data_IF_554963797536
#
_entry.id   IF_554963797536
#
_cell.length_a   1.000
_cell.length_b   1.000
_cell.length_c   1.000
_cell.angle_alpha   90.00
_cell.angle_beta   90.00
_cell.angle_gamma   90.00
#
_symmetry.space_group_name_H-M   'P 1'
#
loop_
_entity.id
_entity.type
_entity.pdbx_description
1 polymer ?
#
# COMPACT_ATOMS: atom_id res chain seq x y z
N UNK A 1 -37.02 11.90 9.37
CA UNK A 1 -36.85 13.29 9.26
C UNK A 1 -35.34 13.42 8.45
N UNK A 2 -35.13 13.61 7.19
CA UNK A 2 -33.73 13.38 6.49
C UNK A 2 -33.05 14.42 7.32
N UNK A 3 -31.75 14.55 7.23
CA UNK A 3 -30.71 15.81 7.45
C UNK A 3 -31.02 16.20 6.26
N UNK A 4 -31.23 17.60 6.68
CA UNK A 4 -31.76 18.72 5.54
C UNK A 4 -30.10 18.82 4.67
N UNK A 5 -29.96 18.35 3.14
CA UNK A 5 -29.13 18.62 2.36
C UNK A 5 -28.09 20.12 2.49
N UNK A 6 -29.03 21.17 3.15
CA UNK A 6 -27.96 22.73 3.61
C UNK A 6 -27.23 22.42 4.30
N UNK A 7 -27.03 21.44 4.91
CA UNK A 7 -25.18 21.16 6.11
C UNK A 7 -24.15 20.54 4.95
N UNK A 8 -24.02 20.48 3.58
CA UNK A 8 -23.26 20.27 3.09
C UNK A 8 -22.50 21.22 2.30
N UNK A 9 -21.08 21.33 2.80
CA UNK A 9 -20.49 22.20 1.80
C UNK A 9 -20.26 21.97 0.14
N UNK A 10 -20.52 22.68 -0.64
CA UNK A 10 -20.14 22.50 -2.33
C UNK A 10 -18.87 22.85 -2.58
N UNK A 11 -18.19 22.24 -2.25
CA UNK A 11 -16.30 22.70 -2.61
C UNK A 11 -15.84 22.92 -3.93
N UNK A 12 -16.58 22.35 -5.05
CA UNK A 12 -16.76 22.45 -6.28
C UNK A 12 -17.35 23.60 -6.65
N UNK A 13 -18.11 24.44 -6.04
CA UNK A 13 -18.90 25.54 -6.47
C UNK A 13 -18.38 26.07 -5.51
N UNK A 14 -17.32 26.11 -4.94
CA UNK A 14 -16.90 27.39 -4.21
C UNK A 14 -16.18 28.33 -5.07
N UNK A 15 -14.98 27.84 -5.93
CA UNK A 15 -14.45 29.09 -7.01
C UNK A 15 -14.97 30.06 -7.56
N UNK A 16 -16.30 29.20 -8.16
CA UNK A 16 -17.13 30.05 -9.21
C UNK A 16 -17.95 31.29 -8.16
N UNK A 17 -18.47 30.62 -7.22
CA UNK A 17 -19.35 31.80 -6.09
C UNK A 17 -18.25 32.41 -5.95
N UNK A 18 -17.24 32.52 -5.36
CA UNK A 18 -16.19 33.04 -4.92
C UNK A 18 -15.56 34.17 -6.20
N UNK A 19 -15.06 34.01 -7.40
CA UNK A 19 -14.99 34.64 -8.49
C UNK A 19 -16.37 35.70 -8.54
N UNK A 20 -17.51 35.18 -8.48
CA UNK A 20 -18.60 35.81 -8.80
C UNK A 20 -19.06 36.68 -7.64
N UNK A 21 -18.69 36.64 -6.31
CA UNK A 21 -18.88 37.22 -5.42
C UNK A 21 -17.90 38.57 -5.54
N UNK A 22 -16.50 38.18 -6.02
CA UNK A 22 -15.59 38.98 -6.13
C UNK A 22 -15.49 40.25 -7.09
N UNK A 23 -16.77 39.45 -7.81
CA UNK A 23 -16.69 40.70 -9.45
C UNK A 23 -18.13 41.23 -8.89
N UNK A 24 -19.15 41.19 -7.85
CA UNK A 24 -20.50 41.68 -7.38
C UNK A 24 -20.25 42.34 -6.30
N UNK A 25 -20.49 44.06 -6.26
CA UNK A 25 -20.45 44.89 -5.07
C UNK A 25 -19.54 44.43 -3.92
N UNK A 26 -18.70 45.08 -3.46
CA UNK A 26 -18.12 45.44 -2.66
C UNK A 26 -18.44 46.92 -1.81
N UNK A 27 -17.80 47.18 -0.56
CA UNK A 27 -17.82 48.60 -0.55
C UNK A 27 -16.35 49.41 -0.52
N UNK A 28 -16.11 50.65 -1.01
CA UNK A 28 -15.32 51.64 -1.37
C UNK A 28 -14.23 51.82 0.29
N UNK A 29 -13.33 52.33 -0.43
CA UNK A 29 -12.46 52.85 0.82
C UNK A 29 -12.73 53.77 1.65
N UNK A 30 -13.16 54.76 1.19
CA UNK A 30 -13.55 56.15 1.68
C UNK A 30 -15.33 55.57 2.28
N UNK A 31 -16.25 54.59 2.23
CA UNK A 31 -17.11 54.03 2.64
C UNK A 31 -16.89 53.39 4.00
N UNK A 32 -15.92 52.86 3.87
CA UNK A 32 -15.66 52.25 5.28
C UNK A 32 -14.84 53.26 6.31
N UNK A 33 -14.24 54.32 5.89
CA UNK A 33 -13.39 54.96 6.64
C UNK A 33 -14.27 55.86 7.52
N UNK A 34 -15.52 56.30 6.57
CA UNK A 34 -16.62 56.88 6.95
C UNK A 34 -17.62 56.11 7.51
N UNK A 35 -17.28 54.83 7.96
CA UNK A 35 -18.37 53.76 8.09
C UNK A 35 -17.34 53.40 9.51
N UNK A 36 -16.31 53.38 9.62
CA UNK A 36 -15.74 52.80 10.82
C UNK A 36 -14.92 53.85 11.63
N UNK A 37 -14.73 55.22 11.42
CA UNK A 37 -13.87 55.82 11.97
C UNK A 37 -12.33 55.80 11.35
N UNK A 38 -12.33 54.63 11.02
CA UNK A 38 -10.59 54.19 10.87
C UNK A 38 -9.95 55.00 9.48
N UNK A 39 -9.00 55.33 9.53
CA UNK A 39 -8.19 54.91 8.13
C UNK A 39 -7.60 53.81 7.65
N UNK A 40 -7.69 53.57 6.64
CA UNK A 40 -6.98 52.24 5.70
C UNK A 40 -5.82 52.84 4.65
N UNK A 41 -4.61 52.52 5.09
CA UNK A 41 -3.44 52.47 4.67
C UNK A 41 -3.44 51.53 3.55
N UNK A 42 -3.37 52.44 2.30
CA UNK A 42 -2.88 51.59 0.99
C UNK A 42 -1.79 51.55 0.15
N UNK A 43 -1.23 50.84 -0.50
CA UNK A 43 0.33 50.81 -0.90
C UNK A 43 -0.02 52.05 -2.38
N UNK A 44 0.95 52.90 -2.35
CA UNK A 44 0.91 53.78 -3.31
C UNK A 44 0.33 53.36 -4.86
N UNK A 45 0.71 52.20 -5.22
CA UNK A 45 0.11 51.66 -6.47
C UNK A 45 -1.43 51.37 -6.44
N UNK A 46 -2.21 51.18 -5.31
CA UNK A 46 -3.57 51.31 -5.02
C UNK A 46 -4.15 52.11 -4.83
N UNK A 47 -4.03 53.03 -4.10
CA UNK A 47 -4.50 54.39 -4.07
C UNK A 47 -5.26 55.34 -4.91
N UNK A 48 -4.74 54.92 -6.24
CA UNK A 48 -5.80 55.63 -7.19
C UNK A 48 -6.92 54.58 -7.22
N UNK A 49 -7.45 53.77 -6.87
CA UNK A 49 -8.43 52.84 -7.01
C UNK A 49 -9.14 52.68 -5.62
N UNK A 50 -9.07 53.83 -4.67
CA UNK A 50 -9.84 53.65 -3.57
C UNK A 50 -11.61 53.70 -3.71
N UNK A 51 -11.68 54.24 -4.67
CA UNK A 51 -13.71 54.69 -5.39
C UNK A 51 -13.98 52.90 -5.87
N UNK A 52 -13.20 52.06 -6.12
CA UNK A 52 -13.64 50.63 -6.38
C UNK A 52 -14.25 50.18 -5.55
N UNK A 53 -15.70 49.45 -5.11
CA UNK A 53 -15.92 48.46 -4.74
C UNK A 53 -14.45 47.35 -4.11
N UNK A 54 -15.20 46.82 -2.88
CA UNK A 54 -13.90 46.12 -2.08
C UNK A 54 -13.98 45.29 -0.97
N UNK A 55 -13.70 44.26 -0.81
CA UNK A 55 -14.14 43.20 0.27
C UNK A 55 -13.17 43.09 1.26
N UNK A 56 -13.21 43.91 2.27
CA UNK A 56 -11.85 44.61 3.57
C UNK A 56 -11.74 43.28 4.33
N UNK A 57 -12.78 43.06 4.83
CA UNK A 57 -12.41 41.58 5.78
C UNK A 57 -13.07 40.52 5.08
N UNK A 58 -12.58 39.22 5.29
CA UNK A 58 -12.45 38.10 4.59
C UNK A 58 -13.56 37.05 5.52
N UNK A 59 -14.05 37.67 6.61
CA UNK A 59 -15.80 36.83 7.02
C UNK A 59 -16.36 37.50 6.01
N UNK A 60 -16.78 38.70 5.60
CA UNK A 60 -17.98 39.18 4.48
C UNK A 60 -17.90 38.61 3.36
N UNK A 61 -16.62 38.26 2.98
CA UNK A 61 -16.67 37.35 1.75
C UNK A 61 -17.03 36.35 1.61
N UNK A 62 -16.56 35.39 2.90
CA UNK A 62 -17.09 34.22 3.38
C UNK A 62 -18.41 34.41 3.63
N UNK A 63 -19.19 35.17 4.49
CA UNK A 63 -20.63 35.41 4.47
C UNK A 63 -21.48 35.32 2.89
N UNK A 64 -20.65 36.44 2.30
CA UNK A 64 -21.49 37.09 0.53
C UNK A 64 -21.46 35.53 -0.07
N UNK A 65 -20.29 35.14 0.12
CA UNK A 65 -20.50 33.31 -0.42
C UNK A 65 -20.86 32.44 -0.06
N UNK A 66 -21.59 32.05 1.32
CA UNK A 66 -22.20 31.12 1.83
C UNK A 66 -23.86 31.40 1.54
N UNK A 67 -23.77 32.92 1.60
CA UNK A 67 -25.19 33.11 1.03
C UNK A 67 -25.53 33.22 -0.48
N UNK A 68 -24.72 32.93 -1.15
CA UNK A 68 -24.82 33.09 -2.66
C UNK A 68 -24.57 31.30 -2.84
N UNK A 69 -24.45 30.39 -1.98
CA UNK A 69 -24.40 28.94 -2.03
C UNK A 69 -25.45 28.18 -1.41
N UNK A 70 -26.29 29.37 -0.44
CA UNK A 70 -27.40 29.26 0.28
C UNK A 70 -26.73 27.79 1.49
N UNK A 71 -25.58 28.52 2.25
CA UNK A 71 -25.46 27.78 3.20
C UNK A 71 -26.02 27.92 4.53
N UNK A 72 -26.44 27.22 4.98
CA UNK A 72 -26.90 27.03 6.63
C UNK A 72 -25.93 28.08 7.45
N UNK A 73 -26.23 28.99 8.13
CA UNK A 73 -25.21 29.63 9.18
C UNK A 73 -24.41 28.67 10.07
N UNK A 74 -24.59 27.55 10.35
CA UNK A 74 -23.70 26.59 11.12
C UNK A 74 -22.96 26.26 10.85
N UNK A 75 -22.39 26.50 9.49
CA UNK A 75 -21.36 25.95 8.42
C UNK A 75 -20.38 27.33 8.42
N UNK A 76 -20.58 28.21 8.40
CA UNK A 76 -19.90 29.29 8.16
C UNK A 76 -20.09 30.72 9.01
N UNK A 77 -20.78 30.73 9.98
CA UNK A 77 -21.46 31.44 11.18
C UNK A 77 -20.30 31.96 12.86
N UNK A 78 -20.69 32.79 13.36
CA UNK A 78 -19.98 32.69 14.61
C UNK A 78 -20.04 31.06 15.43
N UNK A 79 -21.08 30.67 15.36
CA UNK A 79 -21.50 29.17 16.10
C UNK A 79 -21.41 28.27 15.38
N UNK A 80 -20.22 28.22 14.40
CA UNK A 80 -19.57 27.20 13.01
C UNK A 80 -19.43 26.07 14.29
N UNK A 81 -20.22 24.88 13.38
CA UNK A 81 -19.52 23.37 13.97
C UNK A 81 -18.24 22.62 13.00
N UNK A 82 -17.77 23.21 11.96
CA UNK A 82 -16.55 23.16 11.45
C UNK A 82 -16.50 24.32 10.63
N UNK A 83 -14.63 24.09 10.47
CA UNK A 83 -13.98 25.68 9.98
C UNK A 83 -14.13 25.40 8.57
N UNK A 84 -14.20 24.04 7.95
CA UNK A 84 -13.88 23.22 6.64
C UNK A 84 -14.29 24.26 5.86
N UNK A 85 -15.29 25.18 5.31
CA UNK A 85 -15.98 25.74 4.28
C UNK A 85 -14.63 27.47 4.46
N UNK A 86 -14.48 27.86 5.65
CA UNK A 86 -13.38 29.32 5.46
C UNK A 86 -12.04 28.69 5.09
N UNK A 87 -11.85 27.25 5.86
CA UNK A 87 -10.75 26.72 4.67
C UNK A 87 -10.48 26.42 3.28
N UNK A 88 -11.83 26.11 3.01
CA UNK A 88 -11.64 25.96 1.44
C UNK A 88 -11.50 27.30 0.85
N UNK A 89 -12.85 27.92 1.32
CA UNK A 89 -12.70 29.36 0.85
C UNK A 89 -11.02 30.54 0.77
N UNK A 90 -10.42 30.05 1.75
CA UNK A 90 -9.27 30.55 1.93
C UNK A 90 -7.98 30.02 1.35
N UNK A 91 -7.77 28.67 0.80
CA UNK A 91 -7.40 28.03 0.24
C UNK A 91 -7.42 28.52 -1.59
N UNK A 92 -8.84 28.79 -2.08
CA UNK A 92 -8.84 29.31 -3.11
C UNK A 92 -8.76 30.81 -3.47
N UNK A 93 -8.67 31.57 -2.75
CA UNK A 93 -8.32 33.14 -2.03
C UNK A 93 -6.52 33.18 -2.34
N UNK A 94 -6.11 31.96 -1.70
CA UNK A 94 -4.24 31.84 -1.79
C UNK A 94 -3.92 31.72 -3.16
N UNK A 95 -4.89 30.76 -4.03
CA UNK A 95 -4.94 30.32 -5.48
C UNK A 95 -4.94 31.79 -6.12
N UNK A 96 -6.32 32.63 -5.99
CA UNK A 96 -6.03 33.60 -7.08
C UNK A 96 -5.06 34.72 -6.80
N UNK A 97 -4.55 34.77 -5.23
CA UNK A 97 -3.58 35.66 -4.91
C UNK A 97 -2.63 35.55 -5.89
N UNK A 98 -1.69 34.18 -5.64
CA UNK A 98 -0.79 33.45 -6.45
C UNK A 98 -1.05 33.85 -7.77
N UNK A 99 -1.89 33.20 -8.44
CA UNK A 99 -2.12 33.45 -9.91
C UNK A 99 -2.45 34.99 -10.30
N UNK A 100 -1.88 36.20 -9.92
CA UNK A 100 -2.31 37.49 -9.81
C UNK A 100 -3.91 37.78 -10.13
N UNK A 101 -4.54 36.84 -9.97
CA UNK A 101 -5.87 37.52 -10.29
C UNK A 101 -6.56 38.41 -9.36
N UNK A 102 -5.94 38.48 -7.84
CA UNK A 102 -6.21 39.12 -6.87
C UNK A 102 -5.11 40.03 -6.61
N UNK A 103 -5.45 41.44 -5.94
CA UNK A 103 -4.51 42.41 -5.22
C UNK A 103 -4.95 42.14 -4.07
N UNK A 104 -4.27 42.80 -3.12
CA UNK A 104 -4.49 43.47 -1.54
C UNK A 104 -4.14 44.59 -2.04
N UNK A 105 -5.05 45.45 -1.14
CA UNK A 105 -5.00 47.10 -0.81
C UNK A 105 -3.22 47.38 -0.15
N UNK A 106 -2.62 46.35 1.19
CA UNK A 106 -1.84 46.67 1.44
C UNK A 106 -1.08 45.26 1.59
N UNK A 107 0.03 45.60 0.57
CA UNK A 107 0.69 43.68 0.35
C UNK A 107 1.68 43.51 1.71
N UNK A 108 1.86 44.63 2.71
CA UNK A 108 2.88 44.03 3.52
C UNK A 108 2.30 43.46 4.44
N UNK A 109 0.69 44.13 4.90
CA UNK A 109 -0.41 44.00 5.73
C UNK A 109 -1.28 43.01 6.02
N UNK A 110 -1.76 42.15 4.85
CA UNK A 110 -2.35 41.10 4.59
C UNK A 110 -3.93 41.93 5.17
N UNK A 111 -4.40 43.34 4.96
CA UNK A 111 -5.39 43.86 6.20
C UNK A 111 -6.50 43.80 4.65
N UNK A 112 -6.97 42.24 4.49
CA UNK A 112 -8.49 42.34 3.71
C UNK A 112 -8.59 41.96 2.01
N UNK A 113 -8.99 41.16 1.67
CA UNK A 113 -9.03 40.79 0.25
C UNK A 113 -9.98 41.41 -0.63
N UNK A 114 -9.32 41.93 -1.84
CA UNK A 114 -9.43 43.21 -1.98
C UNK A 114 -10.34 43.29 -3.33
N UNK A 115 -9.56 42.97 -4.73
CA UNK A 115 -10.94 42.79 -5.63
C UNK A 115 -10.23 41.57 -6.67
N UNK A 116 -11.11 41.10 -7.52
CA UNK A 116 -10.43 41.17 -8.76
C UNK A 116 -10.17 41.65 -9.59
N UNK A 117 -8.73 41.24 -9.65
CA UNK A 117 -7.70 42.88 -11.04
C UNK A 117 -8.02 41.70 -12.74
N UNK A 118 -8.05 40.32 -12.70
CA UNK A 118 -8.28 39.68 -14.01
C UNK A 118 -9.19 38.41 -14.00
N UNK A 119 -10.43 38.71 -14.26
CA UNK A 119 -11.02 37.41 -14.40
C UNK A 119 -10.25 36.58 -15.03
N UNK A 120 -9.96 35.11 -14.08
CA UNK A 120 -9.41 34.04 -14.45
C UNK A 120 -9.90 33.29 -15.94
N UNK A 121 -9.35 33.25 -16.73
CA UNK A 121 -10.28 32.40 -17.67
C UNK A 121 -10.14 30.91 -17.64
N UNK A 122 -11.78 30.94 -17.16
CA UNK A 122 -12.12 29.41 -16.99
C UNK A 122 -12.49 28.71 -18.23
N UNK A 123 -11.26 28.51 -18.80
CA UNK A 123 -11.72 27.56 -20.32
C UNK A 123 -13.13 27.20 -20.59
N UNK A 124 -13.73 28.00 -21.68
CA UNK A 124 -15.10 27.05 -21.95
C UNK A 124 -14.70 25.75 -22.87
N UNK A 125 -15.54 24.98 -22.26
CA UNK A 125 -15.88 23.71 -22.44
C UNK A 125 -17.30 24.24 -22.05
N UNK A 126 -18.46 23.87 -23.27
CA UNK A 126 -19.37 24.07 -22.83
C UNK A 126 -20.41 25.17 -22.89
N UNK A 127 -20.41 25.64 -23.63
CA UNK A 127 -21.27 26.89 -23.82
C UNK A 127 -23.01 26.74 -24.39
N UNK A 128 -22.70 26.00 -25.08
CA UNK A 128 -23.90 25.52 -26.00
C UNK A 128 -24.92 24.46 -25.10
N UNK A 129 -25.27 24.58 -23.36
CA UNK A 129 -26.45 23.94 -22.74
C UNK A 129 -26.85 24.51 -22.03
N UNK A 130 -28.41 24.76 -22.06
CA UNK A 130 -28.96 25.41 -20.76
C UNK A 130 -29.06 25.05 -19.34
N UNK A 131 -29.42 25.71 -18.48
CA UNK A 131 -29.31 25.66 -16.84
C UNK A 131 -29.86 24.16 -16.76
N UNK A 132 -30.90 23.88 -17.23
CA UNK A 132 -31.73 23.12 -17.07
C UNK A 132 -30.93 21.20 -17.54
N UNK A 133 -30.26 21.57 -18.48
CA UNK A 133 -29.59 20.78 -19.18
C UNK A 133 -28.30 20.11 -18.46
N UNK A 134 -27.46 21.53 -18.05
CA UNK A 134 -26.34 21.42 -16.68
C UNK A 134 -26.77 20.83 -15.39
N UNK A 135 -28.21 21.01 -15.22
CA UNK A 135 -28.80 20.21 -14.14
C UNK A 135 -28.83 18.74 -14.54
N UNK A 136 -29.21 18.14 -15.57
CA UNK A 136 -29.64 17.19 -15.50
C UNK A 136 -27.86 15.96 -16.43
N UNK A 137 -26.95 17.13 -16.75
CA UNK A 137 -25.45 16.09 -16.81
C UNK A 137 -24.74 16.62 -15.76
N UNK A 138 -25.33 17.28 -15.26
CA UNK A 138 -24.31 17.76 -13.82
C UNK A 138 -24.90 16.63 -13.16
N UNK A 139 -26.27 16.41 -12.87
CA UNK A 139 -26.46 15.32 -12.47
C UNK A 139 -26.13 13.50 -12.29
N UNK A 140 -26.19 13.35 -13.88
CA UNK A 140 -24.91 12.56 -14.20
C UNK A 140 -23.85 12.21 -13.78
N UNK A 141 -22.69 13.44 -13.98
CA UNK A 141 -21.79 13.60 -13.15
C UNK A 141 -21.54 13.75 -11.63
N UNK A 142 -22.57 14.24 -10.80
CA UNK A 142 -22.79 14.12 -9.37
C UNK A 142 -23.35 12.33 -9.84
N UNK A 143 -22.82 11.42 -10.51
CA UNK A 143 -22.97 10.38 -10.39
C UNK A 143 -23.22 9.83 -8.90
N UNK A 144 -24.43 8.74 -8.94
CA UNK A 144 -24.50 8.11 -7.39
C UNK A 144 -23.20 7.66 -7.17
N UNK A 145 -23.11 8.02 -5.75
CA UNK A 145 -21.90 7.08 -5.17
C UNK A 145 -21.21 6.21 -6.48
N UNK A 146 -20.09 5.96 -6.80
CA UNK A 146 -19.49 4.80 -7.81
C UNK A 146 -20.36 3.34 -7.46
N UNK A 147 -20.86 3.52 -8.99
CA UNK A 147 -21.62 1.34 -8.42
C UNK A 147 -20.71 0.79 -7.97
N UNK A 148 -21.42 -0.15 -7.00
CA UNK A 148 -20.36 -1.73 -6.41
C UNK A 148 -19.35 -2.24 -7.81
N UNK A 149 -20.29 -2.09 -8.87
CA UNK A 149 -20.03 -2.41 -10.27
C UNK A 149 -18.61 -1.95 -10.89
N UNK A 150 -18.70 -0.33 -11.04
CA UNK A 150 -17.49 0.88 -10.97
C UNK A 150 -16.47 0.49 -10.18
N UNK A 151 -16.50 0.09 -8.94
CA UNK A 151 -15.73 0.23 -8.14
C UNK A 151 -15.19 -1.46 -8.29
N UNK A 152 -16.18 -2.75 -8.72
CA UNK A 152 -15.24 -4.09 -9.23
C UNK A 152 -14.17 -3.56 -10.03
N UNK A 153 -15.08 -2.75 -11.19
CA UNK A 153 -14.14 -2.78 -12.58
C UNK A 153 -12.53 -1.82 -12.16
N UNK A 154 -13.15 -1.26 -11.90
CA UNK A 154 -11.39 -0.03 -11.36
C UNK A 154 -10.69 -0.95 -10.63
N UNK A 155 -10.72 -1.40 -9.14
CA UNK A 155 -9.88 -2.47 -8.81
C UNK A 155 -9.46 -3.45 -9.38
N UNK A 156 -10.40 -4.52 -9.96
CA UNK A 156 -9.43 -5.36 -11.08
C UNK A 156 -8.80 -4.90 -11.76
N UNK A 157 -8.91 -3.77 -12.36
CA UNK A 157 -8.12 -3.13 -13.58
C UNK A 157 -7.43 -2.53 -12.91
N UNK A 158 -7.07 -2.16 -11.89
CA UNK A 158 -5.85 -1.49 -10.75
C UNK A 158 -4.51 -2.84 -10.53
N UNK A 159 -5.39 -4.12 -10.18
CA UNK A 159 -4.60 -5.05 -10.15
C UNK A 159 -4.04 -5.89 -11.30
N UNK A 160 -4.87 -5.75 -12.61
CA UNK A 160 -4.20 -6.41 -13.30
C UNK A 160 -3.67 -5.56 -14.62
N UNK A 161 -4.02 -4.71 -14.89
CA UNK A 161 -3.80 -3.38 -16.35
C UNK A 161 -2.88 -2.24 -15.75
N UNK A 162 -2.88 -1.85 -14.22
CA UNK A 162 -2.03 -1.03 -13.37
C UNK A 162 -0.67 -1.31 -13.88
N UNK A 163 -0.05 -0.40 -14.39
CA UNK A 163 1.98 -0.58 -14.57
C UNK A 163 2.19 -0.95 -12.82
N UNK A 164 3.32 -1.79 -12.69
CA UNK A 164 3.38 -2.36 -11.89
C UNK A 164 5.11 -2.54 -12.15
N UNK A 165 6.15 -2.09 -11.39
CA UNK A 165 7.60 -2.64 -11.65
C UNK A 165 8.12 -3.31 -10.29
N UNK A 166 6.94 -3.02 -9.21
CA UNK A 166 7.23 -4.27 -8.02
C UNK A 166 5.96 -4.15 -7.50
N UNK A 167 5.74 -4.99 -6.13
CA UNK A 167 4.63 -5.50 -5.61
C UNK A 167 3.81 -4.59 -4.90
N UNK A 168 4.22 -3.65 -4.44
CA UNK A 168 3.48 -2.66 -3.62
C UNK A 168 2.04 -2.57 -3.62
N UNK A 169 1.68 -2.10 -5.38
CA UNK A 169 0.28 -2.09 -5.38
C UNK A 169 -0.70 -3.46 -4.69
N UNK A 170 -0.05 -4.59 -5.10
CA UNK A 170 -0.71 -5.61 -4.31
C UNK A 170 -0.94 -5.70 -2.41
N UNK A 171 0.31 -5.11 -2.20
CA UNK A 171 0.26 -5.15 -0.82
C UNK A 171 -0.52 -3.79 -0.28
N UNK A 172 -0.27 -2.90 -0.57
CA UNK A 172 -1.42 -1.54 -0.82
C UNK A 172 -2.94 -1.98 -0.52
N UNK A 173 -3.38 -3.08 -1.61
CA UNK A 173 -4.69 -3.36 -1.60
C UNK A 173 -5.29 -4.30 -0.31
N UNK A 174 -4.14 -5.21 -0.54
CA UNK A 174 -4.35 -6.12 0.79
C UNK A 174 -4.34 -5.03 2.02
N UNK A 175 -3.46 -4.40 2.24
CA UNK A 175 -3.66 -3.20 3.94
C UNK A 175 -4.74 -2.51 3.65
N UNK A 176 -5.26 -1.89 2.39
CA UNK A 176 -6.64 -1.61 2.93
C UNK A 176 -7.61 -2.36 3.24
N UNK A 177 -7.46 -3.72 2.21
CA UNK A 177 -8.61 -4.94 2.68
C UNK A 177 -8.75 -5.14 3.93
N UNK A 178 -7.59 -5.64 4.70
CA UNK A 178 -7.66 -5.32 5.61
C UNK A 178 -7.77 -4.59 7.42
N UNK A 179 -7.78 -3.25 6.94
CA UNK A 179 -8.39 -2.44 7.52
C UNK A 179 -9.69 -2.41 7.40
N UNK A 180 -10.42 -2.65 6.20
CA UNK A 180 -11.96 -1.96 6.18
C UNK A 180 -12.17 -3.29 6.51
N UNK A 181 -11.97 -4.76 7.03
CA UNK A 181 -12.46 -6.01 7.24
C UNK A 181 -12.60 -5.76 9.32
N UNK A 182 -11.37 -4.70 9.58
CA UNK A 182 -11.19 -4.56 10.95
C UNK A 182 -12.28 -3.42 11.31
N UNK A 183 -12.52 -3.61 12.87
CA UNK A 183 -12.66 -2.29 13.61
C UNK A 183 -11.59 -1.20 14.25
N UNK A 184 -11.87 0.13 13.39
CA UNK A 184 -10.49 0.88 13.93
C UNK A 184 -11.27 2.15 13.98
N UNK A 185 -10.76 2.62 15.23
CA UNK A 185 -10.98 4.25 15.77
C UNK A 185 -11.09 5.38 15.09
N UNK A 186 -10.25 5.44 13.92
CA UNK A 186 -9.57 6.05 13.01
C UNK A 186 -10.99 6.00 11.65
N UNK A 187 -11.81 5.52 12.08
CA UNK A 187 -12.88 5.59 10.74
C UNK A 187 -12.45 5.12 9.77
N UNK A 188 -12.56 6.35 8.37
CA UNK A 188 -12.14 5.68 7.25
C UNK A 188 -10.76 6.74 7.30
N UNK A 189 -10.07 6.89 7.80
CA UNK A 189 -9.08 7.96 7.88
C UNK A 189 -7.53 6.50 8.14
N UNK A 190 -7.33 5.74 6.97
CA UNK A 190 -5.79 4.80 7.48
C UNK A 190 -4.78 5.41 7.68
N UNK A 191 -4.33 5.20 8.74
CA UNK A 191 -2.84 6.01 8.86
C UNK A 191 -1.58 5.53 8.17
N UNK A 192 -0.48 6.04 7.60
CA UNK A 192 0.29 5.73 7.06
C UNK A 192 1.17 4.80 7.42
N UNK A 193 1.38 5.14 8.94
CA UNK A 193 2.36 4.14 9.90
C UNK A 193 1.27 2.70 10.06
N UNK A 194 0.04 2.84 10.05
CA UNK A 194 -0.72 1.15 9.75
C UNK A 194 -0.46 0.85 8.81
N UNK A 195 -0.25 1.43 7.03
CA UNK A 195 0.26 0.88 5.91
C UNK A 195 1.57 -0.04 6.09
N UNK A 196 2.56 0.48 6.88
CA UNK A 196 3.80 0.39 6.78
C UNK A 196 4.25 -0.70 7.61
N UNK A 197 3.71 -0.89 8.89
CA UNK A 197 3.10 -1.90 9.64
C UNK A 197 2.45 -3.14 8.69
N UNK A 198 1.48 -3.17 7.78
CA UNK A 198 1.34 -4.17 7.46
C UNK A 198 2.44 -4.62 6.05
N UNK A 199 3.13 -3.70 5.35
CA UNK A 199 4.17 -4.25 4.60
C UNK A 199 5.20 -4.66 5.48
N UNK A 200 5.65 -4.11 6.38
CA UNK A 200 6.11 -4.97 7.25
C UNK A 200 6.10 -6.27 7.54
N UNK A 201 4.98 -6.50 8.19
CA UNK A 201 4.39 -7.96 8.07
C UNK A 201 4.16 -8.96 7.07
N UNK A 202 3.48 -8.27 5.78
CA UNK A 202 4.00 -8.95 5.02
C UNK A 202 4.73 -9.69 3.58
N UNK A 203 5.69 -8.57 3.76
CA UNK A 203 7.35 -8.62 3.07
C UNK A 203 8.34 -9.71 3.98
N UNK A 204 8.31 -9.56 5.53
CA UNK A 204 9.24 -9.98 6.62
C UNK A 204 9.47 -11.79 6.12
N UNK A 205 8.32 -12.38 6.07
CA UNK A 205 8.49 -13.77 5.55
C UNK A 205 8.82 -14.09 4.49
N UNK A 206 8.30 -13.52 3.41
CA UNK A 206 8.71 -13.19 1.88
C UNK A 206 9.60 -13.39 2.34
N UNK A 207 10.76 -12.23 2.79
CA UNK A 207 11.87 -11.97 2.36
C UNK A 207 12.78 -12.83 3.13
N UNK A 208 12.84 -12.76 4.75
CA UNK A 208 13.86 -13.22 5.23
C UNK A 208 13.46 -14.99 5.41
N UNK A 209 12.60 -15.46 4.92
CA UNK A 209 12.03 -16.66 5.31
C UNK A 209 12.17 -17.70 3.89
N UNK A 210 11.23 -17.22 2.99
CA UNK A 210 11.35 -17.67 1.36
C UNK A 210 12.56 -16.76 0.97
N UNK A 211 13.08 -15.75 0.91
CA UNK A 211 14.04 -15.26 -0.34
C UNK A 211 12.99 -14.87 -1.45
N UNK A 212 11.80 -14.88 -1.71
CA UNK A 212 10.68 -13.93 -2.55
C UNK A 212 11.10 -12.76 -3.27
N UNK A 213 11.58 -12.46 -4.53
CA UNK A 213 11.68 -11.41 -5.05
C UNK A 213 10.74 -10.87 -5.65
N UNK A 214 10.69 -9.54 -5.55
CA UNK A 214 9.63 -8.56 -5.09
C UNK A 214 9.72 -7.26 -6.39
N UNK A 215 10.30 -7.51 -7.16
CA UNK A 215 10.17 -6.87 -8.32
C UNK A 215 11.28 -7.19 -9.82
N UNK A 216 11.30 -7.18 -10.53
CA UNK A 216 11.75 -7.55 -12.09
C UNK A 216 13.24 -6.86 -12.25
N UNK A 217 14.00 -6.27 -11.40
CA UNK A 217 14.97 -5.55 -11.56
C UNK A 217 16.13 -6.49 -10.83
N UNK A 218 17.21 -6.66 -11.55
CA UNK A 218 18.40 -7.03 -11.27
C UNK A 218 19.60 -6.78 -10.29
N UNK A 219 19.30 -4.83 -10.13
CA UNK A 219 20.11 -4.48 -9.60
C UNK A 219 20.05 -3.22 -8.72
N UNK A 220 18.56 -3.47 -7.88
CA UNK A 220 18.21 -2.71 -6.92
C UNK A 220 16.58 -2.96 -5.85
N UNK A 221 17.22 -3.76 -5.07
CA UNK A 221 15.26 -4.40 -4.49
C UNK A 221 14.64 -3.11 -4.07
N UNK A 222 13.36 -3.17 -4.09
CA UNK A 222 12.36 -2.49 -3.66
C UNK A 222 12.58 -1.91 -2.14
N UNK A 223 12.85 -0.81 -1.96
CA UNK A 223 12.90 0.19 -0.97
C UNK A 223 12.55 -0.82 0.80
N UNK A 224 11.19 -1.47 0.71
CA UNK A 224 10.40 -1.67 2.00
C UNK A 224 11.62 -3.37 1.64
N UNK A 225 12.02 -4.07 1.12
CA UNK A 225 13.09 -5.15 1.02
C UNK A 225 14.23 -4.93 1.22
N UNK A 226 14.75 -3.46 1.02
CA UNK A 226 16.18 -3.07 1.70
C UNK A 226 16.02 -2.40 3.37
N UNK A 227 14.82 -1.88 3.53
CA UNK A 227 14.89 -1.56 4.84
C UNK A 227 14.75 -2.92 5.37
N UNK A 228 13.78 -3.97 5.29
CA UNK A 228 13.77 -5.29 6.07
C UNK A 228 15.12 -5.56 6.41
N UNK A 229 16.02 -6.14 5.29
CA UNK A 229 16.76 -6.59 5.00
C UNK A 229 18.22 -5.75 6.19
N UNK A 230 18.17 -4.45 6.20
CA UNK A 230 18.86 -3.71 6.88
C UNK A 230 18.49 -3.95 8.36
N UNK A 231 17.68 -4.18 8.72
CA UNK A 231 17.37 -4.54 10.24
C UNK A 231 17.74 -6.03 10.57
N UNK A 232 17.15 -6.79 10.04
CA UNK A 232 17.08 -8.20 10.16
C UNK A 232 18.11 -8.79 9.46
N UNK A 233 19.00 -8.39 8.16
CA UNK A 233 19.68 -8.97 7.58
C UNK A 233 19.15 -10.07 6.61
N UNK A 234 19.95 -11.04 5.99
CA UNK A 234 19.06 -12.03 5.03
C UNK A 234 18.46 -13.41 5.56
N UNK A 235 19.26 -14.15 6.98
CA UNK A 235 19.61 -14.75 7.40
C UNK A 235 18.85 -14.97 8.80
N UNK A 236 17.13 -14.71 8.80
CA UNK A 236 16.32 -14.56 9.81
C UNK A 236 15.51 -15.68 10.34
N UNK A 237 16.43 -16.92 11.00
CA UNK A 237 15.02 -18.33 11.24
C UNK A 237 14.53 -17.56 12.70
N UNK A 238 13.02 -17.74 11.87
CA UNK A 238 12.29 -17.70 13.32
C UNK A 238 10.74 -16.87 13.28
N UNK A 239 10.33 -16.75 14.14
CA UNK A 239 8.74 -16.25 14.33
C UNK A 239 8.59 -15.01 14.27
N UNK A 240 8.06 -14.55 13.39
CA UNK A 240 7.56 -13.06 13.63
C UNK A 240 7.47 -12.26 14.77
N UNK A 241 6.36 -12.91 15.53
CA UNK A 241 6.03 -12.66 17.23
C UNK A 241 7.35 -12.55 17.60
N UNK A 242 8.37 -13.16 17.66
CA UNK A 242 9.57 -13.60 18.24
C UNK A 242 10.44 -12.63 18.06
N UNK A 243 10.34 -11.71 17.07
CA UNK A 243 11.46 -10.08 16.69
C UNK A 243 11.36 -9.82 17.97
N UNK A 244 12.69 -8.41 17.92
CA UNK A 244 12.62 -7.75 18.99
C UNK A 244 11.77 -6.79 18.65
N UNK A 245 11.14 -5.62 19.92
CA UNK A 245 10.40 -5.08 19.38
C UNK A 245 10.82 -3.81 18.89
N UNK A 246 12.20 -3.47 19.17
CA UNK A 246 12.90 -2.31 18.75
C UNK A 246 13.51 -2.27 17.44
N UNK A 247 13.82 -3.52 17.09
CA UNK A 247 13.71 -3.94 15.50
C UNK A 247 12.47 -3.57 14.55
N UNK A 248 11.42 -4.66 14.77
CA UNK A 248 10.25 -3.77 14.24
C UNK A 248 9.70 -2.41 14.41
N UNK A 249 10.21 -1.94 14.97
CA UNK A 249 10.15 -0.27 15.42
C UNK A 249 10.70 0.64 14.19
N UNK A 250 11.78 0.11 13.94
CA UNK A 250 13.31 0.63 13.43
C UNK A 250 12.45 -0.27 11.84
N UNK A 251 12.32 -0.88 11.36
CA UNK A 251 11.83 -1.50 10.36
C UNK A 251 10.17 -0.78 9.65
N UNK A 252 9.42 -0.69 10.77
CA UNK A 252 8.16 0.22 10.25
C UNK A 252 8.52 1.99 10.11
N UNK A 253 9.86 2.19 11.07
CA UNK A 253 10.35 3.56 10.64
C UNK A 253 10.88 3.30 9.10
N UNK A 254 11.63 3.08 9.14
CA UNK A 254 12.30 2.82 7.84
C UNK A 254 11.60 2.43 6.49
N UNK A 255 10.68 2.05 6.44
CA UNK A 255 9.20 1.76 5.48
C UNK A 255 8.70 2.78 4.95
N UNK A 256 8.19 3.60 6.56
CA UNK A 256 7.51 4.53 6.32
C UNK A 256 8.03 5.93 5.64
N UNK A 257 9.23 5.57 5.99
CA UNK A 257 10.11 7.11 5.20
C UNK A 257 10.13 7.42 3.76
N UNK A 258 10.69 6.09 3.68
CA UNK A 258 10.90 5.32 2.22
C UNK A 258 9.81 5.14 1.33
N UNK A 259 8.63 4.60 1.44
CA UNK A 259 7.52 4.06 0.61
C UNK A 259 6.51 4.74 1.42
N UNK A 260 6.27 5.50 2.46
CA UNK A 260 4.98 6.17 2.79
C UNK A 260 5.60 7.47 3.42
N UNK A 261 6.65 8.39 2.42
CA UNK A 261 7.29 9.47 2.73
C UNK A 261 6.22 10.58 2.10
N UNK A 262 6.86 11.13 1.19
CA UNK A 262 6.28 12.49 0.69
C UNK A 262 6.61 12.02 -0.93
N UNK A 263 4.98 12.43 -1.67
CA UNK A 263 5.73 12.21 -3.44
C UNK A 263 6.35 13.73 -3.65
N UNK A 264 6.58 14.86 -3.12
CA UNK A 264 7.40 15.76 -3.52
C UNK A 264 8.72 15.57 -3.50
N UNK A 265 9.36 14.30 -2.69
CA UNK A 265 10.26 13.94 -2.16
C UNK A 265 10.57 12.15 -3.06
N UNK A 266 9.91 12.21 -4.01
CA UNK A 266 9.56 10.80 -4.68
C UNK A 266 9.73 9.86 -3.66
N UNK A 267 9.29 9.80 -2.19
CA UNK A 267 8.94 8.83 -1.29
C UNK A 267 7.75 8.08 -0.63
N UNK A 268 6.63 9.27 -1.28
CA UNK A 268 5.23 8.47 -1.19
C UNK A 268 5.45 7.50 -2.76
N UNK A 269 5.92 5.71 -2.71
CA UNK A 269 6.10 5.17 -3.77
C UNK A 269 4.86 4.76 -4.64
N UNK A 270 3.64 4.10 -3.69
CA UNK A 270 2.66 3.52 -4.21
C UNK A 270 0.98 4.05 -3.89
N UNK A 271 0.62 5.13 -2.90
CA UNK A 271 -0.16 5.74 -1.85
C UNK A 271 -0.69 6.75 -3.53
N UNK A 272 -0.07 7.46 -4.34
CA UNK A 272 -0.35 8.31 -5.37
C UNK A 272 -0.35 7.81 -6.46
N UNK A 273 -0.04 6.75 -6.97
CA UNK A 273 0.14 5.54 -8.62
C UNK A 273 -0.67 4.39 -7.80
N UNK A 274 -1.57 3.84 -6.96
CA UNK A 274 -2.66 2.76 -6.49
C UNK A 274 -3.70 3.03 -7.57
N UNK A 275 -4.31 3.99 -7.40
CA UNK A 275 -5.70 4.59 -8.39
C UNK A 275 -5.58 4.97 -9.88
N UNK A 276 -3.95 4.80 -10.26
CA UNK A 276 -3.30 5.32 -11.50
C UNK A 276 -3.57 3.81 -13.03
N UNK A 277 -4.75 3.24 -13.78
CA UNK A 277 -4.87 2.76 -14.51
C UNK A 277 -4.60 3.21 -16.15
N UNK A 278 -4.14 2.21 -16.30
CA UNK A 278 -3.62 2.77 -18.18
C UNK A 278 -5.04 2.74 -18.95
N UNK A 279 -5.00 3.47 -19.35
CA UNK A 279 -6.48 3.55 -20.97
C UNK A 279 -5.82 3.86 -22.45
N UNK A 280 -5.44 2.54 -22.71
CA UNK A 280 -4.79 2.39 -23.70
C UNK A 280 -2.89 2.85 -23.43
N UNK A 281 -2.35 3.93 -23.70
CA UNK A 281 -1.41 4.51 -23.77
C UNK A 281 -0.97 5.18 -22.24
N UNK A 282 -2.26 5.82 -21.86
CA UNK A 282 -2.19 6.97 -21.03
C UNK A 282 -2.31 6.12 -19.98
N UNK A 283 -1.50 6.90 -18.57
CA UNK A 283 -2.30 6.81 -17.09
C UNK A 283 -3.02 7.54 -16.72
N UNK A 284 -4.83 7.17 -16.34
CA UNK A 284 -5.47 7.81 -16.03
C UNK A 284 -5.35 7.94 -13.98
N UNK A 285 -5.64 8.62 -13.75
CA UNK A 285 -6.30 8.70 -12.59
C UNK A 285 -7.59 8.34 -12.20
N UNK A 286 -7.83 7.70 -11.71
CA UNK A 286 -9.21 7.10 -11.20
C UNK A 286 -9.61 7.77 -9.59
N UNK A 287 -9.77 8.55 -8.87
CA UNK A 287 -9.91 8.81 -7.72
C UNK A 287 -11.17 8.20 -6.69
N UNK A 288 -11.63 6.96 -6.98
CA UNK A 288 -12.84 6.48 -6.47
C UNK A 288 -12.98 5.96 -5.36
N UNK A 289 -11.85 5.55 -5.04
CA UNK A 289 -11.47 5.09 -3.55
C UNK A 289 -11.04 5.92 -2.24
N UNK A 290 -10.41 6.63 -2.61
CA UNK A 290 -9.64 7.59 -1.41
C UNK A 290 -9.05 8.49 -1.92
N UNK A 291 -8.97 9.75 -1.19
CA UNK A 291 -8.09 10.62 -1.35
C UNK A 291 -6.62 10.37 0.04
N UNK A 292 -5.79 11.42 -0.15
CA UNK A 292 -4.28 10.88 0.76
C UNK A 292 -4.05 12.40 1.09
N UNK A 293 -3.31 12.64 2.30
CA UNK A 293 -2.15 13.57 2.88
C UNK A 293 -1.04 12.88 3.22
N UNK A 294 -0.21 13.68 2.64
CA UNK A 294 1.60 13.03 2.59
C UNK A 294 2.01 14.16 4.04
N UNK A 295 1.29 15.40 4.30
CA UNK A 295 1.94 15.59 5.43
C UNK A 295 0.88 15.08 6.62
N UNK A 296 -0.42 14.94 6.68
CA UNK A 296 -0.49 14.25 7.72
C UNK A 296 -1.24 13.11 7.98
N UNK A 297 0.30 12.41 7.03
CA UNK A 297 0.51 10.85 6.82
C UNK A 297 -0.93 10.30 6.85
N UNK A 298 -2.17 10.63 6.09
CA UNK A 298 -3.21 9.51 6.12
C UNK A 298 -3.70 9.32 4.82
N UNK A 299 -4.28 7.83 4.83
CA UNK A 299 -5.17 7.72 3.71
C UNK A 299 -6.58 7.89 3.72
N UNK A 300 -7.32 8.55 3.46
CA UNK A 300 -8.68 9.03 3.45
C UNK A 300 -9.50 8.35 2.43
N UNK A 301 -10.30 7.21 3.43
CA UNK A 301 -11.16 6.63 2.31
C UNK A 301 -12.87 7.23 1.90
N UNK A 302 -13.00 7.18 0.76
CA UNK A 302 -14.67 7.60 0.59
C UNK A 302 -15.35 6.49 1.42
N UNK A 303 -16.97 6.90 2.27
CA UNK A 303 -17.80 6.12 2.53
C UNK A 303 -17.72 5.12 2.05
N UNK A 304 -18.38 4.80 0.48
CA UNK A 304 -18.82 4.11 -0.10
C UNK A 304 -17.39 2.94 -0.82
N UNK A 305 -16.37 3.32 -0.69
CA UNK A 305 -15.65 2.24 -0.84
C UNK A 305 -14.95 2.00 0.39
N UNK A 306 -15.34 1.90 1.46
CA UNK A 306 -14.64 1.22 2.73
C UNK A 306 -16.26 0.47 2.59
N UNK A 307 -17.22 0.62 2.43
CA UNK A 307 -18.48 -0.59 2.62
C UNK A 307 -18.17 -1.03 1.61
N UNK A 308 -17.69 -1.00 0.17
CA UNK A 308 -16.77 -1.56 -0.93
C UNK A 308 -16.31 -3.23 -0.24
N UNK A 309 -15.09 -2.43 -0.01
CA UNK A 309 -14.10 -3.14 0.21
C UNK A 309 -14.40 -4.54 1.76
N UNK A 310 -14.98 -3.47 2.55
CA UNK A 310 -15.61 -4.20 3.72
C UNK A 310 -16.57 -5.37 3.10
N UNK A 311 -17.79 -5.07 2.20
CA UNK A 311 -18.61 -6.42 1.88
C UNK A 311 -18.37 -7.13 1.09
N UNK A 312 -17.22 -6.76 0.65
CA UNK A 312 -16.52 -7.93 -1.10
C UNK A 312 -15.31 -8.19 -0.36
N UNK A 313 -14.76 -7.71 0.91
CA UNK A 313 -13.42 -8.39 1.66
C UNK A 313 -12.69 -9.75 1.18
N UNK A 314 -13.88 -10.89 1.28
CA UNK A 314 -13.23 -12.22 0.84
C UNK A 314 -13.01 -12.26 -0.56
N UNK A 315 -13.51 -12.14 -1.54
CA UNK A 315 -13.87 -12.20 -3.08
C UNK A 315 -12.07 -11.21 -3.32
N UNK A 316 -12.29 -10.26 -2.78
CA UNK A 316 -11.16 -8.96 -2.97
C UNK A 316 -10.03 -9.49 -2.60
N UNK A 317 -9.96 -10.07 -1.27
CA UNK A 317 -8.53 -10.56 -0.93
C UNK A 317 -8.06 -11.78 -1.84
N UNK A 318 -9.27 -12.93 -2.58
CA UNK A 318 -8.13 -13.93 -3.19
C UNK A 318 -8.20 -13.11 -4.62
N UNK A 319 -8.66 -11.91 -4.99
CA UNK A 319 -8.62 -11.62 -6.29
C UNK A 319 -7.18 -10.59 -6.09
N UNK A 320 -6.86 -10.21 -5.35
CA UNK A 320 -5.34 -9.65 -4.93
C UNK A 320 -4.06 -10.70 -4.51
N UNK A 321 -4.64 -11.49 -4.02
CA UNK A 321 -3.50 -13.20 -3.75
C UNK A 321 -3.34 -13.44 -4.93
N UNK A 322 -4.31 -14.11 -6.13
CA UNK A 322 -4.21 -14.56 -7.50
C UNK A 322 -3.64 -13.51 -8.01
N UNK A 323 -3.97 -11.77 -8.81
CA UNK A 323 -3.11 -10.71 -9.20
C UNK A 323 -1.73 -11.11 -8.33
N UNK A 324 -1.22 -10.87 -7.35
CA UNK A 324 -0.16 -11.23 -6.43
C UNK A 324 1.15 -12.66 -6.83
N UNK A 325 0.17 -13.44 -6.64
CA UNK A 325 0.79 -14.86 -7.18
C UNK A 325 1.43 -14.96 -8.62
N UNK A 326 0.38 -14.59 -9.45
CA UNK A 326 0.55 -14.16 -10.87
C UNK A 326 1.79 -13.50 -11.30
N UNK A 327 1.97 -12.31 -10.83
CA UNK A 327 2.97 -11.52 -10.52
C UNK A 327 4.67 -11.98 -10.04
N UNK A 328 4.39 -12.56 -9.09
CA UNK A 328 5.66 -13.08 -8.77
C UNK A 328 6.09 -14.59 -9.08
N UNK A 329 5.30 -14.98 -9.70
CA UNK A 329 5.42 -16.29 -10.56
C UNK A 329 6.56 -16.17 -11.59
N UNK A 330 6.45 -14.96 -12.65
CA UNK A 330 6.94 -14.43 -13.30
C UNK A 330 8.53 -13.59 -13.01
N UNK A 331 8.76 -13.50 -11.46
CA UNK A 331 10.08 -12.99 -10.83
C UNK A 331 10.81 -14.14 -10.35
N UNK A 332 9.81 -15.01 -10.11
CA UNK A 332 10.66 -16.15 -9.25
C UNK A 332 9.93 -17.54 -9.68
N UNK A 333 10.21 -17.70 -11.32
CA UNK A 333 10.42 -19.13 -12.03
C UNK A 333 10.68 -20.01 -11.38
N UNK A 334 11.21 -20.30 -10.78
CA UNK A 334 12.44 -21.68 -10.13
C UNK A 334 11.58 -22.10 -8.49
N UNK A 335 11.15 -20.81 -8.10
CA UNK A 335 10.18 -21.46 -6.56
C UNK A 335 9.52 -22.08 -6.71
N UNK A 336 9.31 -23.42 -5.90
CA UNK A 336 7.91 -23.87 -5.71
C UNK A 336 6.93 -23.76 -4.61
N UNK A 337 5.84 -23.56 -4.86
CA UNK A 337 4.58 -23.44 -3.84
C UNK A 337 4.48 -22.03 -3.91
N UNK A 338 4.71 -21.33 -4.42
CA UNK A 338 4.83 -19.62 -4.22
C UNK A 338 3.19 -19.21 -3.53
N UNK A 339 2.20 -19.28 -3.85
CA UNK A 339 0.86 -19.37 -3.43
C UNK A 339 0.93 -19.29 -1.60
N UNK A 340 1.36 -21.06 -1.82
CA UNK A 340 0.88 -21.62 -0.32
C UNK A 340 2.65 -20.14 0.18
N UNK A 341 3.38 -20.66 0.10
CA UNK A 341 4.48 -19.32 0.94
C UNK A 341 3.42 -17.82 0.88
N UNK A 342 3.19 -17.18 0.29
CA UNK A 342 2.67 -15.95 0.49
C UNK A 342 1.39 -16.05 1.16
N UNK A 343 0.72 -16.86 1.20
CA UNK A 343 -0.61 -17.38 2.66
C UNK A 343 -0.07 -18.01 3.82
N UNK A 344 1.26 -18.12 4.26
CA UNK A 344 1.94 -18.42 5.05
C UNK A 344 1.62 -16.87 6.15
N UNK A 345 0.53 -16.61 6.88
CA UNK A 345 0.19 -15.83 7.86
C UNK A 345 0.88 -16.16 9.50
N UNK A 346 1.76 -17.72 9.67
CA UNK A 346 1.76 -18.07 10.44
C UNK A 346 1.89 -19.51 10.90
N UNK A 347 1.63 -20.19 9.44
CA UNK A 347 2.02 -21.98 10.22
C UNK A 347 2.92 -22.69 10.71
N UNK A 348 3.04 -22.97 11.72
CA UNK A 348 3.84 -23.86 12.45
C UNK A 348 4.32 -24.86 11.85
N UNK A 349 5.95 -25.10 11.50
CA UNK A 349 6.42 -26.19 11.23
C UNK A 349 5.33 -27.65 11.85
N UNK A 350 4.92 -28.65 11.01
CA UNK A 350 4.36 -29.61 11.45
C UNK A 350 5.79 -30.80 12.38
N UNK A 351 5.37 -31.58 12.96
CA UNK A 351 5.93 -32.42 14.22
C UNK A 351 6.83 -33.41 13.31
N UNK A 352 7.77 -33.60 13.12
CA UNK A 352 8.75 -34.77 12.47
C UNK A 352 9.30 -35.75 13.38
N UNK A 353 8.47 -35.95 14.46
CA UNK A 353 8.84 -37.11 15.61
C UNK A 353 8.85 -38.49 15.43
N UNK A 354 7.44 -39.02 14.26
CA UNK A 354 7.34 -39.88 13.35
C UNK A 354 8.35 -40.36 12.42
N UNK A 355 8.35 -39.80 11.82
CA UNK A 355 9.53 -39.88 11.06
C UNK A 355 10.99 -39.83 11.35
N UNK A 356 11.40 -39.19 12.42
CA UNK A 356 12.81 -39.60 13.18
C UNK A 356 12.57 -41.13 13.83
N UNK A 357 11.34 -41.36 14.85
CA UNK A 357 11.50 -42.55 14.61
C UNK A 357 11.39 -43.57 13.91
N UNK A 358 10.76 -43.47 12.66
CA UNK A 358 10.32 -44.74 11.59
C UNK A 358 12.05 -44.71 11.38
N UNK A 359 12.84 -43.47 10.77
CA UNK A 359 14.03 -43.43 10.21
C UNK A 359 15.06 -44.35 11.30
N UNK A 360 15.04 -44.23 12.31
CA UNK A 360 15.72 -45.11 13.24
C UNK A 360 15.84 -46.29 12.82
N UNK A 361 14.94 -47.00 12.83
CA UNK A 361 14.72 -48.71 12.33
C UNK A 361 15.40 -48.59 11.52
N UNK A 362 16.14 -47.84 10.64
CA UNK A 362 17.06 -47.94 9.66
C UNK A 362 18.32 -47.83 9.67
N UNK A 363 18.71 -46.46 10.36
CA UNK A 363 20.09 -46.26 10.71
C UNK A 363 20.21 -45.94 11.99
N UNK A 364 21.13 -45.72 12.60
CA UNK A 364 21.89 -45.34 13.35
C UNK A 364 22.73 -44.18 13.76
N UNK A 365 23.03 -43.87 12.16
CA UNK A 365 24.37 -42.93 12.06
C UNK A 365 23.95 -41.78 11.34
N UNK A 366 24.80 -40.45 11.77
CA UNK A 366 24.18 -39.53 10.98
C UNK A 366 24.76 -39.49 9.35
N UNK A 367 23.70 -38.92 8.56
CA UNK A 367 23.60 -38.47 7.02
C UNK A 367 24.62 -37.81 6.48
N UNK A 368 25.49 -37.08 7.52
CA UNK A 368 26.60 -35.86 6.93
C UNK A 368 27.92 -36.77 7.73
N UNK A 369 28.39 -36.69 9.11
CA UNK A 369 29.52 -37.13 8.80
C UNK A 369 29.43 -38.33 9.28
N UNK A 370 28.64 -39.56 9.12
CA UNK A 370 28.50 -41.00 9.62
C UNK A 370 29.01 -41.19 11.00
N UNK A 371 28.73 -40.18 11.93
CA UNK A 371 29.06 -40.22 13.11
C UNK A 371 27.98 -41.11 13.88
N UNK A 372 28.07 -42.07 14.24
CA UNK A 372 26.68 -42.39 15.66
C UNK A 372 25.87 -41.68 16.32
N UNK A 373 24.96 -41.80 16.25
CA UNK A 373 23.86 -40.96 16.57
C UNK A 373 23.49 -40.91 17.88
N UNK A 374 23.72 -40.27 18.83
CA UNK A 374 23.27 -40.07 20.32
C UNK A 374 21.94 -40.14 20.82
N UNK A 375 21.79 -40.75 22.09
CA UNK A 375 20.11 -40.59 21.83
C UNK A 375 19.97 -39.68 22.76
N UNK A 376 18.71 -38.66 22.21
CA UNK A 376 18.19 -37.11 22.64
C UNK A 376 18.95 -36.18 21.96
N UNK A 377 19.87 -36.54 21.19
CA UNK A 377 20.47 -35.03 20.11
C UNK A 377 20.31 -35.40 18.64
N UNK A 378 19.07 -36.09 18.11
CA UNK A 378 19.00 -36.65 16.97
C UNK A 378 17.88 -35.68 16.19
N UNK A 379 18.19 -35.12 15.36
CA UNK A 379 17.36 -34.24 14.32
C UNK A 379 16.95 -34.71 12.79
N UNK A 380 16.03 -34.35 12.35
CA UNK A 380 15.45 -34.61 11.47
C UNK A 380 15.54 -33.15 10.47
N UNK A 381 16.93 -33.53 9.63
CA UNK A 381 16.73 -32.06 8.49
C UNK A 381 16.37 -32.44 7.43
N UNK A 382 16.15 -31.46 6.69
CA UNK A 382 15.94 -31.15 5.32
C UNK A 382 17.00 -31.16 4.21
N UNK A 383 16.90 -32.18 3.40
CA UNK A 383 18.36 -32.12 2.64
C UNK A 383 18.62 -30.20 2.14
N UNK A 384 17.38 -30.37 0.82
CA UNK A 384 16.75 -29.29 0.88
C UNK A 384 16.52 -28.41 1.82
N UNK A 385 16.64 -27.02 1.96
CA UNK A 385 16.45 -26.42 2.73
C UNK A 385 14.28 -26.57 2.69
N UNK A 386 13.77 -26.47 3.70
CA UNK A 386 12.25 -26.10 3.64
C UNK A 386 12.09 -24.89 3.25
N UNK A 387 12.71 -23.99 3.56
CA UNK A 387 12.36 -22.52 2.70
C UNK A 387 12.11 -22.83 1.83
N UNK A 388 12.85 -23.00 0.42
CA UNK A 388 12.79 -23.15 -0.30
C UNK A 388 11.60 -24.23 -1.12
N UNK A 389 11.96 -25.60 -0.66
CA UNK A 389 10.75 -26.52 -1.04
C UNK A 389 9.03 -26.31 -0.47
N UNK A 390 8.60 -25.62 0.63
CA UNK A 390 7.93 -25.80 1.39
C UNK A 390 7.13 -26.96 1.25
N UNK A 391 8.11 -27.84 1.86
CA UNK A 391 7.55 -29.01 1.95
C UNK A 391 7.70 -30.08 3.06
N UNK A 392 7.61 -30.70 3.35
CA UNK A 392 7.91 -31.59 4.83
C UNK A 392 8.31 -33.45 4.50
N UNK A 393 7.91 -33.57 3.24
CA UNK A 393 7.88 -34.70 2.39
C UNK A 393 9.00 -35.82 2.88
N UNK A 394 8.94 -36.93 3.27
CA UNK A 394 10.07 -37.62 3.64
C UNK A 394 11.33 -37.92 2.56
N UNK A 395 11.29 -37.75 1.06
CA UNK A 395 12.04 -37.79 0.49
C UNK A 395 13.03 -37.22 0.81
N UNK A 396 13.11 -36.17 1.42
CA UNK A 396 14.18 -34.90 1.24
C UNK A 396 14.19 -34.62 3.12
N UNK A 397 14.23 -35.97 3.81
CA UNK A 397 14.37 -35.60 4.82
C UNK A 397 15.74 -36.73 5.41
N UNK A 398 16.13 -36.72 6.45
CA UNK A 398 17.12 -37.41 7.24
C UNK A 398 17.47 -36.65 8.07
N UNK A 399 18.17 -38.44 9.21
CA UNK A 399 18.91 -38.20 10.50
C UNK A 399 20.25 -37.56 10.16
N UNK A 400 20.39 -36.44 11.05
CA UNK A 400 21.32 -35.40 11.70
C UNK A 400 21.82 -35.38 12.77
N UNK A 401 22.91 -35.62 13.62
CA UNK A 401 23.17 -35.06 14.73
C UNK A 401 23.36 -33.24 14.68
N UNK A 402 23.51 -33.05 15.89
CA UNK A 402 22.40 -31.67 16.15
C UNK A 402 24.13 -30.50 15.56
N UNK A 403 25.00 -30.71 16.01
CA UNK A 403 26.36 -30.62 15.52
C UNK A 403 26.56 -30.24 13.40
N UNK A 404 25.68 -30.97 13.26
CA UNK A 404 25.63 -31.59 11.59
C UNK A 404 24.09 -30.21 11.67
N UNK A 405 23.22 -30.69 11.67
CA UNK A 405 22.21 -29.97 11.54
C UNK A 405 22.16 -28.59 11.70
N UNK A 406 22.83 -27.88 12.90
CA UNK A 406 23.33 -26.33 12.93
C UNK A 406 23.99 -26.05 12.02
N UNK A 407 24.97 -26.78 11.78
CA UNK A 407 25.97 -26.38 10.94
C UNK A 407 25.14 -26.16 9.50
N UNK A 408 24.56 -26.57 8.68
CA UNK A 408 23.76 -26.52 7.61
C UNK A 408 23.24 -25.56 7.69
N UNK A 409 22.00 -25.66 8.63
CA UNK A 409 21.07 -24.73 8.79
C UNK A 409 19.97 -24.56 7.89
N UNK A 410 19.96 -23.55 7.31
CA UNK A 410 18.91 -23.39 6.23
C UNK A 410 19.52 -23.32 4.38
N UNK A 411 20.74 -23.89 4.53
CA UNK A 411 21.60 -23.77 3.41
C UNK A 411 21.72 -25.07 3.06
N UNK A 412 22.03 -25.67 1.39
CA UNK A 412 22.11 -26.85 1.03
C UNK A 412 23.61 -27.13 1.46
N UNK A 413 23.68 -28.74 1.64
CA UNK A 413 25.15 -29.27 1.92
C UNK A 413 26.03 -29.41 0.40
N UNK A 414 27.15 -30.35 0.61
CA UNK A 414 28.09 -30.05 -0.57
C UNK A 414 27.25 -30.84 -2.20
N UNK A 415 27.31 -30.93 -3.24
CA UNK A 415 26.76 -31.82 -4.48
C UNK A 415 26.79 -33.05 -4.25
N UNK A 416 28.04 -33.98 -3.59
CA UNK A 416 27.81 -35.27 -3.10
C UNK A 416 26.83 -35.59 -2.29
N UNK A 417 26.27 -34.51 -1.24
CA UNK A 417 25.13 -35.63 -0.58
C UNK A 417 23.85 -35.35 -1.26
N UNK A 418 23.59 -34.94 -2.23
CA UNK A 418 22.51 -35.07 -3.12
C UNK A 418 22.07 -36.67 -3.67
N UNK A 419 23.26 -37.02 -4.30
CA UNK A 419 23.75 -38.40 -4.74
C UNK A 419 23.82 -39.55 -3.55
N UNK A 420 24.18 -38.98 -2.24
CA UNK A 420 24.03 -39.94 -1.52
C UNK A 420 22.19 -40.11 -0.90
N UNK A 421 21.87 -38.88 -0.92
CA UNK A 421 20.22 -38.97 -0.67
C UNK A 421 19.81 -40.03 -1.76
N UNK A 422 20.10 -39.75 -2.97
CA UNK A 422 19.67 -40.69 -4.45
C UNK A 422 19.53 -42.10 -3.87
N UNK A 423 20.58 -42.63 -3.48
CA UNK A 423 21.40 -44.02 -3.13
C UNK A 423 20.75 -44.48 -1.85
N UNK A 424 20.73 -43.80 -0.50
CA UNK A 424 19.84 -43.89 0.26
C UNK A 424 18.79 -43.58 0.47
N UNK A 425 17.43 -43.10 -0.54
CA UNK A 425 16.44 -43.51 -0.90
C UNK A 425 16.04 -44.68 -1.41
N UNK A 426 17.00 -44.82 -3.00
CA UNK A 426 16.93 -46.23 -3.23
C UNK A 426 16.71 -47.53 -2.71
N UNK A 427 17.62 -47.28 -1.58
CA UNK A 427 17.97 -48.61 -0.57
C UNK A 427 16.68 -48.87 0.27
N UNK A 428 16.33 -47.74 0.67
CA UNK A 428 15.42 -47.45 1.66
C UNK A 428 13.21 -47.74 1.09
N UNK A 429 13.41 -47.56 -0.66
CA UNK A 429 12.39 -47.74 -1.12
C UNK A 429 11.34 -48.61 -0.78
N UNK A 430 11.42 -49.63 -0.82
CA UNK A 430 10.71 -50.93 -0.34
C UNK A 430 10.72 -50.97 1.28
N UNK A 431 11.15 -50.47 2.05
CA UNK A 431 11.22 -50.90 3.48
C UNK A 431 10.64 -49.89 4.11
N UNK A 432 10.31 -48.33 3.56
CA UNK A 432 9.95 -47.69 4.60
C UNK A 432 8.61 -46.58 3.74
N UNK A 433 7.71 -47.45 4.08
CA UNK A 433 6.50 -47.04 3.31
C UNK A 433 6.15 -45.36 3.08
N UNK A 434 6.07 -44.58 3.97
CA UNK A 434 6.22 -42.95 4.27
C UNK A 434 7.00 -42.65 3.06
N UNK A 435 8.40 -43.16 3.27
CA UNK A 435 9.44 -42.46 1.98
C UNK A 435 8.78 -43.15 0.57
N UNK A 436 8.33 -44.33 0.81
CA UNK A 436 8.16 -44.76 -0.99
C UNK A 436 6.71 -43.92 -1.42
N UNK A 437 5.48 -43.75 -0.40
CA UNK A 437 4.74 -42.65 -0.77
C UNK A 437 5.68 -41.47 -1.77
N UNK A 438 6.57 -40.94 -1.09
CA UNK A 438 6.63 -39.41 -0.93
C UNK A 438 8.03 -39.54 -2.50
N UNK A 439 8.12 -40.48 -2.84
CA UNK A 439 9.23 -40.72 -4.03
C UNK A 439 8.05 -41.45 -5.04
N UNK A 440 7.16 -41.90 -4.95
CA UNK A 440 6.04 -42.32 -5.81
C UNK A 440 5.38 -40.63 -6.26
N UNK A 441 5.14 -40.11 -5.30
CA UNK A 441 4.49 -38.85 -5.82
C UNK A 441 5.12 -37.43 -6.85
N UNK A 442 6.69 -37.90 -6.21
CA UNK A 442 8.02 -37.46 -6.88
C UNK A 442 8.15 -37.89 -8.37
N UNK A 443 7.34 -38.71 -8.78
CA UNK A 443 7.96 -39.54 -10.08
C UNK A 443 6.49 -38.90 -11.06
N UNK A 444 7.30 -38.11 -11.37
CA UNK A 444 6.67 -37.02 -13.07
C UNK A 444 6.87 -37.59 -14.20
N UNK A 445 6.52 -38.89 -14.69
CA UNK A 445 7.34 -39.57 -15.46
C UNK A 445 8.42 -39.64 -15.59
N UNK A 446 9.62 -38.82 -15.25
CA UNK A 446 10.90 -38.96 -15.58
C UNK A 446 12.10 -39.64 -14.77
N UNK A 447 11.09 -40.52 -13.46
CA UNK A 447 11.86 -40.76 -12.30
C UNK A 447 12.45 -40.17 -11.13
N UNK A 448 11.64 -40.35 -9.89
CA UNK A 448 12.24 -39.17 -8.56
C UNK A 448 13.68 -39.34 -8.50
N UNK A 449 14.64 -39.80 -9.21
CA UNK A 449 16.14 -39.32 -9.00
C UNK A 449 16.35 -38.06 -9.83
N UNK A 450 16.35 -38.18 -11.04
CA UNK A 450 16.68 -36.78 -11.25
C UNK A 450 15.93 -35.76 -10.53
N UNK A 451 14.98 -35.64 -10.29
CA UNK A 451 13.99 -34.49 -9.61
C UNK A 451 14.92 -34.43 -8.55
N UNK A 452 15.13 -34.65 -7.57
CA UNK A 452 15.91 -34.74 -5.95
C UNK A 452 16.96 -33.36 -6.72
N UNK A 453 18.28 -33.72 -8.09
CA UNK A 453 19.15 -33.49 -8.50
C UNK A 453 18.53 -32.26 -9.37
N UNK A 454 17.38 -31.76 -9.63
CA UNK A 454 16.73 -30.64 -10.28
C UNK A 454 16.05 -30.01 -8.67
N UNK A 455 15.59 -30.28 -8.30
CA UNK A 455 15.62 -29.49 -6.95
C UNK A 455 16.98 -28.81 -6.00
N UNK A 456 17.48 -29.25 -6.28
CA UNK A 456 18.96 -29.32 -5.11
C UNK A 456 19.54 -28.11 -6.29
N UNK A 457 19.65 -28.19 -7.73
CA UNK A 457 19.77 -27.52 -8.45
C UNK A 457 19.42 -26.18 -8.58
N UNK A 458 17.70 -25.95 -8.46
CA UNK A 458 17.15 -24.53 -8.88
C UNK A 458 17.03 -24.36 -7.50
N UNK A 459 17.56 -24.59 -6.21
CA UNK A 459 17.53 -24.06 -4.98
C UNK A 459 18.78 -23.37 -5.06
N UNK A 460 19.78 -23.86 -4.98
CA UNK A 460 20.85 -23.57 -5.55
C UNK A 460 21.19 -22.37 -6.74
N UNK A 461 20.62 -22.32 -7.56
CA UNK A 461 20.58 -20.85 -8.48
C UNK A 461 19.25 -20.32 -8.60
N UNK A 462 18.91 -20.52 -7.43
CA UNK A 462 17.63 -19.61 -6.93
C UNK A 462 18.46 -18.40 -5.81
N UNK A 463 19.75 -19.00 -5.23
CA UNK A 463 20.69 -18.11 -4.29
C UNK A 463 20.50 -19.15 -2.87
N UNK A 464 20.16 -20.21 -2.97
CA UNK A 464 20.63 -20.54 -1.50
C UNK A 464 21.74 -21.17 -1.32
N UNK A 465 22.36 -20.54 -0.26
CA UNK A 465 24.14 -20.87 -0.33
C UNK A 465 24.12 -21.94 0.16
N UNK A 466 25.77 -22.84 -0.56
CA UNK A 466 25.98 -23.87 0.16
C UNK A 466 27.25 -24.05 1.15
N UNK A 467 26.36 -24.69 1.95
CA UNK A 467 27.95 -25.11 3.39
C UNK A 467 28.89 -26.32 3.71
N UNK A 468 29.77 -25.93 3.38
CA UNK A 468 30.73 -27.36 3.51
C UNK A 468 30.37 -28.38 5.45
N UNK A 469 29.47 -29.48 4.78
CA UNK A 469 29.84 -30.38 5.90
C UNK A 469 30.83 -31.36 5.99
N UNK A 470 30.62 -32.44 6.74
CA UNK A 470 31.91 -33.04 7.21
C UNK A 470 31.82 -34.37 6.46
#
# INVERSE_FOLDING_TARGET
MTPSTQNRIPYNLIPAALISVLSQKGNTIQALENKTGRKYEGDASQKMHKDRPVWHKKKYLDEAVAIKLKLHPSIWGPKRTTSDFHIATSQIISKLRHDGNIADWNSSRRFGIWRLVKTPDIKAKNQDMSLAQRITQTAEQLAMPPSEERMKQVFVAILTKGRKDNTYKFALARAILDYCSGSHESGYDIPYQYLSKKFLEYYWHQECKFRIKQDFHTNADPMAIQAIRKVFGKDVPGSFDLLDPTDIKDAERRILGSVFGHARNKTSLVVPKFQKVMEGNRAVENRIFYNYDDDAKIVRLRPEAFEFFRNNYRILSMAVLSEWAKFLERVNESLPRLVAKIEQDNKMRGSLADIRKTYLKHTDHCFYCQNRLERGYIHVDHLIPWSYLFDDSAWNLVLACEGCNLRKSGSLPQEEFHKNLVQRNTQYYDHIGILRTSLDRLNIGRGWKPEIKNHYKNCMEYGFGVRQMP
#
